data_IF_437997840674
#
_entry.id   IF_437997840674
#
_cell.length_a   1.000
_cell.length_b   1.000
_cell.length_c   1.000
_cell.angle_alpha   90.00
_cell.angle_beta   90.00
_cell.angle_gamma   90.00
#
_symmetry.space_group_name_H-M   'P 1'
#
loop_
_entity.id
_entity.type
_entity.pdbx_description
1 polymer ?
#
# COMPACT_ATOMS: atom_id res chain seq x y z
N UNK A 1 9.66 1.13 -4.41
CA UNK A 1 8.89 0.51 -4.55
C UNK A 1 9.70 -0.44 -6.36
N UNK A 2 9.44 -1.77 -6.53
CA UNK A 2 10.10 -2.01 -8.07
C UNK A 2 8.37 -2.85 -8.57
N UNK A 3 8.87 -3.46 -9.90
CA UNK A 3 7.80 -3.20 -10.53
C UNK A 3 7.09 -4.70 -9.85
N UNK A 4 6.02 -4.83 -9.63
CA UNK A 4 5.23 -6.26 -8.89
C UNK A 4 5.23 -5.78 -7.81
N UNK A 5 5.78 -5.07 -6.73
CA UNK A 5 5.91 -5.21 -5.29
C UNK A 5 4.23 -4.23 -4.80
N UNK A 6 3.59 -4.55 -3.97
CA UNK A 6 2.64 -3.89 -3.20
C UNK A 6 3.37 -2.33 -2.73
N UNK A 7 2.71 -1.53 -3.20
CA UNK A 7 2.68 0.09 -2.41
C UNK A 7 2.13 0.28 -1.09
N UNK A 8 2.52 0.52 -0.05
CA UNK A 8 1.39 0.83 1.52
C UNK A 8 1.59 2.28 1.87
N UNK A 9 0.32 3.00 1.48
CA UNK A 9 0.62 4.33 1.57
C UNK A 9 -0.37 4.49 2.68
N UNK A 10 0.07 4.81 3.70
CA UNK A 10 -0.69 5.13 4.82
C UNK A 10 -0.45 6.75 5.36
N UNK A 11 -1.04 7.27 6.57
CA UNK A 11 -0.88 8.42 6.57
C UNK A 11 -0.14 8.50 7.91
N UNK A 12 1.36 8.29 8.22
CA UNK A 12 2.22 8.13 9.13
C UNK A 12 2.27 9.44 9.83
N UNK A 13 3.04 9.15 11.10
CA UNK A 13 3.30 10.32 11.93
C UNK A 13 4.14 11.62 11.84
N UNK A 14 5.24 10.78 10.79
CA UNK A 14 6.09 12.07 9.92
C UNK A 14 6.04 12.19 8.78
N UNK A 15 5.69 11.64 7.96
CA UNK A 15 5.22 12.06 6.92
C UNK A 15 4.07 10.75 6.09
N UNK A 16 2.81 11.68 4.98
CA UNK A 16 1.77 11.00 4.44
C UNK A 16 2.09 10.53 3.55
N UNK A 17 2.24 8.99 3.73
CA UNK A 17 2.26 7.88 2.38
C UNK A 17 1.66 8.19 1.19
N UNK A 18 0.51 8.56 1.22
CA UNK A 18 -0.61 8.78 0.07
C UNK A 18 -0.27 9.59 -0.54
N UNK A 19 1.12 10.81 -0.28
CA UNK A 19 1.54 11.88 -1.59
C UNK A 19 2.17 10.89 -1.71
N UNK A 20 3.05 10.09 -2.13
CA UNK A 20 3.74 9.04 -2.86
C UNK A 20 3.20 7.78 -3.67
N UNK A 21 1.87 7.78 -3.89
CA UNK A 21 0.89 6.90 -4.68
C UNK A 21 1.13 7.03 -6.59
N UNK A 22 1.54 8.40 -6.32
CA UNK A 22 1.51 8.44 -8.35
C UNK A 22 3.04 7.80 -8.14
N UNK A 23 4.06 8.58 -7.43
CA UNK A 23 5.50 8.09 -7.63
C UNK A 23 5.61 6.42 -7.86
N UNK A 24 4.47 5.38 -6.56
CA UNK A 24 4.57 4.46 -6.45
C UNK A 24 4.07 3.62 -8.07
N UNK A 25 3.20 3.94 -8.17
CA UNK A 25 2.74 3.78 -9.90
C UNK A 25 3.32 4.05 -10.66
N UNK A 26 3.82 5.55 -11.61
CA UNK A 26 5.06 5.36 -12.23
C UNK A 26 6.23 4.31 -12.08
N UNK A 27 6.77 4.26 -11.09
CA UNK A 27 7.87 2.88 -11.01
C UNK A 27 7.11 1.02 -10.94
N UNK A 28 5.75 1.26 -11.16
CA UNK A 28 5.20 -0.46 -11.34
C UNK A 28 4.55 -1.02 -10.42
N UNK A 29 4.24 -0.31 -9.32
CA UNK A 29 3.74 -0.64 -8.13
C UNK A 29 2.45 -2.63 -8.68
N UNK A 30 2.49 -2.76 -8.43
CA UNK A 30 1.64 -4.25 -8.76
C UNK A 30 0.13 -3.66 -8.11
N UNK A 31 0.38 -3.44 -6.77
CA UNK A 31 -0.83 -3.26 -6.00
C UNK A 31 -0.84 -1.56 -4.80
N UNK A 32 -1.88 -0.87 -4.51
CA UNK A 32 -1.51 -0.32 -3.44
C UNK A 32 -2.44 -0.26 -2.22
N UNK A 33 -1.86 -0.09 -1.64
CA UNK A 33 -2.71 -0.33 -0.07
C UNK A 33 -2.77 1.08 0.49
N UNK A 34 -4.04 2.14 0.82
CA UNK A 34 -4.28 3.03 1.33
C UNK A 34 -4.73 3.29 2.53
N UNK A 35 -4.94 4.45 3.37
CA UNK A 35 -6.10 4.55 4.69
C UNK A 35 -7.08 5.28 3.84
N UNK A 36 -6.47 5.71 2.95
CA UNK A 36 -8.06 7.45 1.95
C UNK A 36 -8.72 6.29 0.94
N UNK A 37 -9.66 6.89 0.60
CA UNK A 37 -10.24 6.61 -0.48
C UNK A 37 -9.43 7.45 -1.44
N UNK A 38 -9.46 6.69 -2.63
CA UNK A 38 -8.35 6.99 -4.04
C UNK A 38 -9.68 6.89 -5.05
N UNK A 39 -9.50 8.05 -5.65
CA UNK A 39 -10.24 7.88 -7.10
C UNK A 39 -9.41 6.26 -8.23
N UNK A 40 -10.34 5.68 -8.19
CA UNK A 40 -9.91 4.63 -8.80
C UNK A 40 -9.01 4.49 -9.75
N UNK A 41 -7.84 3.67 -9.74
CA UNK A 41 -6.73 3.54 -10.56
C UNK A 41 -7.08 2.05 -10.98
N UNK A 42 -7.75 1.70 -12.73
CA UNK A 42 -8.25 0.63 -13.37
C UNK A 42 -7.42 -0.32 -13.48
N UNK A 43 -6.37 -0.24 -13.67
CA UNK A 43 -5.28 -0.94 -14.15
C UNK A 43 -4.44 -1.58 -12.82
N UNK A 44 -4.67 -1.29 -11.76
CA UNK A 44 -4.01 -2.02 -10.56
C UNK A 44 -4.87 -1.75 -9.15
N UNK A 45 -5.21 -2.88 -8.62
CA UNK A 45 -5.61 -3.50 -7.44
C UNK A 45 -5.69 -2.35 -6.55
N UNK A 46 -6.78 -1.89 -5.59
CA UNK A 46 -6.37 -0.65 -4.87
C UNK A 46 -7.11 -1.23 -3.23
N UNK A 47 -6.52 -1.24 -2.18
CA UNK A 47 -6.90 -1.58 -0.67
C UNK A 47 -6.82 -0.39 -0.04
N UNK A 48 -8.41 -0.16 0.24
CA UNK A 48 -8.81 1.07 1.06
C UNK A 48 -8.87 0.13 2.51
N UNK A 49 -8.31 0.69 3.78
CA UNK A 49 -8.15 0.22 4.99
C UNK A 49 -7.70 0.87 5.85
N UNK A 50 -9.07 1.12 6.75
CA UNK A 50 -9.21 2.02 7.99
C UNK A 50 -8.07 2.07 8.92
N UNK A 51 -7.38 1.03 9.17
CA UNK A 51 -6.22 0.96 10.33
C UNK A 51 -4.63 0.07 9.69
N UNK A 52 -4.03 1.31 8.70
CA UNK A 52 -2.85 0.92 8.26
C UNK A 52 -2.14 -0.05 8.97
N UNK A 53 -2.03 -0.06 10.61
CA UNK A 53 -0.57 -0.77 11.08
C UNK A 53 -1.37 -2.11 11.27
N UNK A 54 -2.48 -2.58 11.14
CA UNK A 54 -3.33 -3.86 12.27
C UNK A 54 -3.17 -4.54 10.63
N UNK A 55 -3.32 -3.38 9.53
CA UNK A 55 -3.35 -4.29 7.82
C UNK A 55 -2.21 -4.11 7.56
N UNK A 56 -1.00 -3.98 7.95
CA UNK A 56 0.14 -3.92 7.41
C UNK A 56 0.74 -5.44 8.16
N UNK A 57 0.62 -5.67 9.86
CA UNK A 57 0.72 -6.50 10.18
C UNK A 57 0.19 -7.83 9.35
N UNK A 58 -0.87 -7.68 9.05
CA UNK A 58 -1.71 -9.06 8.84
C UNK A 58 -1.19 -9.64 7.34
N UNK A 59 -0.77 -8.22 6.29
CA UNK A 59 -0.44 -8.40 4.91
C UNK A 59 0.91 -8.51 5.25
N UNK A 60 1.88 -8.54 6.13
CA UNK A 60 3.27 -9.03 6.35
C UNK A 60 3.31 -10.49 6.76
N UNK A 61 2.39 -10.58 7.59
CA UNK A 61 2.31 -11.92 8.30
C UNK A 61 2.16 -12.76 7.14
N UNK A 62 1.18 -12.38 6.02
CA UNK A 62 0.47 -13.48 5.01
C UNK A 62 1.54 -13.45 4.02
N UNK A 63 2.09 -12.38 3.54
CA UNK A 63 3.31 -12.16 2.21
C UNK A 63 4.42 -12.94 2.58
N UNK A 64 4.86 -12.56 4.27
CA UNK A 64 6.30 -13.55 4.40
C UNK A 64 6.01 -14.82 5.03
N UNK A 65 4.60 -15.12 5.57
CA UNK A 65 4.29 -16.64 5.80
C UNK A 65 4.79 -16.68 7.30
N UNK A 66 4.84 -15.96 8.01
CA UNK A 66 5.38 -16.15 9.52
C UNK A 66 6.85 -16.90 9.88
N UNK A 67 7.57 -15.46 9.94
CA UNK A 67 8.56 -15.86 10.15
C UNK A 67 8.81 -15.18 11.84
N UNK A 68 7.84 -16.63 12.50
CA UNK A 68 8.05 -16.59 13.89
C UNK A 68 9.31 -16.95 14.46
#
# INVERSE_FOLDING_TARGET
>A
VEQGNIFVALQGRRQNGNSFIGEALRKGAGAIVTDQSLDIYPDIPVFVVSNARRTLAHLCAWYYGFPG
#
